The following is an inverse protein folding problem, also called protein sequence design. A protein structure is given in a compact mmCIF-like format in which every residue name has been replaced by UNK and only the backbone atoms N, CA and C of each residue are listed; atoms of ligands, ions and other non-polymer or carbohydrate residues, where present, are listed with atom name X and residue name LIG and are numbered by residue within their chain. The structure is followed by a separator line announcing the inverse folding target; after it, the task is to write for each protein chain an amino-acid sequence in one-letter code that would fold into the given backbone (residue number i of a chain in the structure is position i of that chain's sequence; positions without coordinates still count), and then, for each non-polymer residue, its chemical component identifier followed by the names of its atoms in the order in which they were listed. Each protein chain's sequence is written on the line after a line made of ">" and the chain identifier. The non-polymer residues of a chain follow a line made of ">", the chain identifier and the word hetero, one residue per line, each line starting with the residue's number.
data_IF_468462367005
#
_entry.id   IF_468462367005
#
_cell.length_a   1.000
_cell.length_b   1.000
_cell.length_c   1.000
_cell.angle_alpha   90.00
_cell.angle_beta   90.00
_cell.angle_gamma   90.00
#
_symmetry.space_group_name_H-M   'P 1'
#
loop_
_entity.id
_entity.type
_entity.pdbx_description
1 polymer ?
#
# COMPACT_ATOMS: atom_id res chain seq x y z
N UNK A 1 51.75 50.27 50.27
CA UNK A 1 50.63 49.48 50.42
C UNK A 1 49.63 50.32 49.79
N UNK A 2 49.39 49.59 47.92
CA UNK A 2 49.54 49.05 47.26
C UNK A 2 48.06 48.01 48.13
N UNK A 3 46.74 48.16 47.48
CA UNK A 3 45.69 47.48 47.18
C UNK A 3 44.39 48.58 46.70
N UNK A 4 44.71 48.57 44.82
CA UNK A 4 44.28 48.02 44.50
C UNK A 4 43.08 48.04 43.81
N UNK A 5 42.49 48.66 43.40
CA UNK A 5 41.54 49.25 41.74
C UNK A 5 40.98 48.18 41.11
N UNK A 6 39.48 47.54 41.95
CA UNK A 6 38.16 46.81 40.99
C UNK A 6 36.96 47.40 41.25
N UNK A 7 37.03 48.51 40.41
CA UNK A 7 35.73 48.94 39.18
C UNK A 7 34.93 48.69 39.74
N UNK A 8 33.80 49.59 39.77
CA UNK A 8 32.15 49.70 39.48
C UNK A 8 32.02 48.92 38.47
N UNK A 9 31.59 47.81 37.90
CA UNK A 9 31.02 47.14 37.34
C UNK A 9 29.20 47.09 37.84
N UNK A 10 28.91 47.76 37.29
CA UNK A 10 27.24 48.14 37.02
C UNK A 10 26.48 46.71 36.42
N UNK A 11 25.22 46.43 37.08
CA UNK A 11 24.79 45.28 36.58
C UNK A 11 25.28 44.71 34.91
N UNK A 12 26.81 44.50 34.60
CA UNK A 12 26.90 44.22 33.58
C UNK A 12 26.05 43.15 32.75
N UNK A 13 24.80 43.07 32.17
CA UNK A 13 24.59 42.44 31.84
C UNK A 13 24.11 40.97 31.83
N UNK A 14 22.95 40.66 33.02
CA UNK A 14 22.28 39.83 32.60
C UNK A 14 22.35 39.29 30.79
N UNK A 15 23.30 38.91 30.39
CA UNK A 15 23.10 38.77 28.85
C UNK A 15 22.98 37.09 28.75
N UNK A 16 21.95 37.55 28.19
CA UNK A 16 20.58 36.45 27.72
C UNK A 16 21.67 35.32 27.05
N UNK A 17 22.42 34.09 27.55
CA UNK A 17 22.18 32.87 27.75
C UNK A 17 20.66 33.04 27.90
N UNK A 18 20.18 33.37 27.37
CA UNK A 18 19.00 32.44 26.55
C UNK A 18 19.56 31.58 25.61
N UNK A 19 19.84 30.27 26.30
CA UNK A 19 20.07 29.40 25.78
C UNK A 19 19.07 29.35 24.78
N UNK A 20 19.27 29.73 23.24
CA UNK A 20 18.67 29.68 22.26
C UNK A 20 18.53 28.04 22.07
N UNK A 21 17.65 27.39 22.49
CA UNK A 21 17.62 25.70 22.75
C UNK A 21 17.04 26.01 20.92
N UNK A 22 17.46 26.79 20.00
CA UNK A 22 17.19 25.99 19.02
C UNK A 22 17.28 24.32 18.78
N UNK A 23 16.16 23.91 19.13
CA UNK A 23 15.94 22.12 18.97
C UNK A 23 16.57 22.22 17.70
N UNK A 24 16.90 21.33 17.21
CA UNK A 24 17.16 21.29 15.58
C UNK A 24 16.31 20.55 14.89
N UNK A 25 15.79 21.28 13.94
CA UNK A 25 14.45 20.81 13.25
C UNK A 25 14.60 19.78 12.87
N UNK A 26 14.13 18.49 13.87
CA UNK A 26 14.08 17.45 12.76
C UNK A 26 13.18 17.09 11.64
N UNK A 27 13.89 16.39 11.13
CA UNK A 27 13.13 16.01 9.90
C UNK A 27 12.99 14.75 9.48
N UNK A 28 11.93 14.42 9.30
CA UNK A 28 12.74 13.12 8.94
C UNK A 28 13.21 12.75 7.09
N UNK A 29 13.79 11.73 7.19
CA UNK A 29 14.32 11.83 5.52
C UNK A 29 14.01 10.94 4.72
N UNK A 30 13.33 10.48 3.59
CA UNK A 30 12.83 9.92 3.19
C UNK A 30 12.95 9.90 1.08
N UNK A 31 14.25 8.69 0.96
CA UNK A 31 14.65 9.06 -0.56
C UNK A 31 15.44 10.48 -0.40
N UNK A 32 15.90 11.30 0.13
CA UNK A 32 16.39 12.50 -0.41
C UNK A 32 15.35 13.36 -0.44
N UNK A 33 14.14 13.32 0.26
CA UNK A 33 13.17 14.33 0.69
C UNK A 33 13.28 14.70 2.42
N UNK A 34 12.70 15.86 2.01
CA UNK A 34 12.76 16.06 3.70
C UNK A 34 11.18 16.34 4.13
N UNK A 35 11.03 15.92 5.36
CA UNK A 35 9.66 15.90 5.63
C UNK A 35 9.51 16.44 6.84
N UNK A 36 8.60 17.62 7.36
CA UNK A 36 8.78 18.06 8.73
C UNK A 36 7.96 17.14 9.83
N UNK A 37 8.36 17.25 11.21
CA UNK A 37 7.68 16.66 12.25
C UNK A 37 6.33 16.52 11.83
N UNK A 38 5.28 15.41 12.24
CA UNK A 38 3.99 15.78 12.21
C UNK A 38 3.18 15.82 10.90
N UNK A 39 4.42 16.01 10.08
CA UNK A 39 3.59 15.80 8.20
C UNK A 39 3.47 13.98 7.85
N UNK A 40 2.52 14.32 7.24
CA UNK A 40 2.30 12.54 6.42
C UNK A 40 2.53 12.64 5.08
N UNK A 41 3.16 11.67 4.63
CA UNK A 41 3.17 11.57 3.02
C UNK A 41 3.13 9.91 3.20
N UNK A 42 3.10 9.59 1.11
CA UNK A 42 2.80 8.31 0.67
C UNK A 42 3.83 7.97 -0.19
N UNK A 43 4.70 7.54 0.13
CA UNK A 43 5.80 7.23 -0.56
C UNK A 43 5.24 6.24 -1.73
N UNK A 44 4.60 5.59 -1.78
CA UNK A 44 3.45 4.38 -2.63
C UNK A 44 2.15 4.32 -2.12
N UNK A 45 1.37 3.88 -3.32
CA UNK A 45 0.23 3.73 -2.86
C UNK A 45 -0.34 3.02 -2.20
N UNK A 46 0.68 2.01 -1.47
CA UNK A 46 0.43 1.19 -0.27
C UNK A 46 0.93 1.74 1.36
N UNK A 47 2.00 2.57 0.77
CA UNK A 47 2.29 2.90 2.34
C UNK A 47 2.22 4.61 2.65
N UNK A 48 1.91 4.70 4.25
CA UNK A 48 1.44 5.89 4.67
C UNK A 48 2.49 6.02 5.99
N UNK A 49 3.18 6.90 5.86
CA UNK A 49 4.35 7.74 6.48
C UNK A 49 3.91 9.09 7.54
N UNK A 50 3.93 8.83 8.90
CA UNK A 50 4.22 10.11 9.51
C UNK A 50 5.36 10.45 10.23
N UNK A 51 6.31 11.58 9.70
CA UNK A 51 6.83 11.53 10.62
C UNK A 51 6.79 12.01 12.01
N UNK A 52 7.70 11.19 12.84
CA UNK A 52 7.55 11.42 14.57
C UNK A 52 8.36 12.49 14.95
N UNK A 53 8.01 13.20 16.01
CA UNK A 53 8.66 14.22 17.17
C UNK A 53 10.32 13.25 17.34
N UNK A 54 10.42 12.41 16.69
CA UNK A 54 11.86 11.67 17.45
C UNK A 54 13.02 11.66 16.21
N UNK A 55 12.03 12.53 14.72
CA UNK A 55 13.10 12.84 13.93
C UNK A 55 12.67 11.71 12.64
N UNK A 56 11.90 10.11 13.21
CA UNK A 56 11.74 9.04 12.21
C UNK A 56 10.24 9.04 11.99
N UNK A 57 10.17 8.11 10.78
CA UNK A 57 9.07 8.03 10.20
C UNK A 57 8.51 6.83 11.14
N UNK A 58 7.69 7.21 11.07
CA UNK A 58 6.08 5.74 11.81
C UNK A 58 5.64 5.14 10.42
N UNK A 59 5.49 4.58 9.96
CA UNK A 59 5.08 3.76 8.66
C UNK A 59 3.49 2.61 8.22
N UNK A 60 2.42 2.66 8.13
CA UNK A 60 1.57 1.82 7.62
C UNK A 60 1.55 1.03 6.64
N UNK A 61 1.67 0.04 6.32
CA UNK A 61 1.93 -0.65 5.06
C UNK A 61 0.57 -1.64 4.03
N UNK A 62 -0.19 -1.61 4.07
CA UNK A 62 -0.84 -1.72 3.48
C UNK A 62 -0.54 -3.35 2.62
N UNK A 63 -1.60 -4.44 3.17
CA UNK A 63 -1.23 -5.57 2.27
C UNK A 63 -2.86 -5.86 1.44
N UNK A 64 -2.50 -6.34 0.55
CA UNK A 64 -3.73 -6.57 -0.71
C UNK A 64 -4.02 -8.27 -0.29
N UNK A 65 -5.64 -7.81 0.29
CA UNK A 65 -6.40 -9.35 -0.08
C UNK A 65 -6.37 -9.74 -1.18
N UNK A 66 -6.05 -11.27 -1.08
CA UNK A 66 -6.07 -12.34 -2.69
C UNK A 66 -7.45 -12.24 -3.13
N UNK A 67 -7.58 -12.07 -3.90
CA UNK A 67 -8.58 -12.48 -4.71
C UNK A 67 -8.51 -12.98 -6.34
N UNK A 68 -8.77 -14.99 -6.60
CA UNK A 68 -8.45 -14.90 -7.73
C UNK A 68 -9.04 -14.73 -8.93
N UNK A 69 -8.51 -13.72 -9.95
CA UNK A 69 -9.20 -13.48 -10.76
C UNK A 69 -8.52 -13.18 -11.86
N UNK A 70 -8.47 -13.38 -13.48
CA UNK A 70 -8.26 -13.25 -14.16
C UNK A 70 -8.22 -11.60 -15.32
N UNK A 71 -9.01 -10.93 -14.95
CA UNK A 71 -9.36 -9.50 -15.06
C UNK A 71 -9.07 -8.42 -14.22
N UNK A 72 -8.00 -8.32 -13.83
CA UNK A 72 -7.15 -7.86 -12.69
C UNK A 72 -7.04 -6.65 -13.24
N UNK A 73 -7.18 -5.49 -12.62
CA UNK A 73 -6.86 -4.27 -13.24
C UNK A 73 -6.56 -3.19 -12.45
N UNK A 74 -4.85 -2.45 -12.29
CA UNK A 74 -4.93 -1.93 -11.77
C UNK A 74 -5.46 -0.55 -11.43
N UNK A 75 -5.57 0.04 -10.71
CA UNK A 75 -6.26 1.31 -10.34
C UNK A 75 -5.65 2.92 -9.80
N UNK A 76 -4.88 3.78 -10.79
CA UNK A 76 -4.25 4.81 -9.95
C UNK A 76 -4.11 5.41 -8.56
N UNK A 77 -3.38 5.16 -7.80
CA UNK A 77 -3.31 6.20 -6.61
C UNK A 77 -4.12 4.82 -5.48
N UNK A 78 -4.57 3.45 -5.77
CA UNK A 78 -5.27 3.05 -4.92
C UNK A 78 -3.80 1.53 -5.09
N UNK A 79 -3.35 1.11 -3.71
CA UNK A 79 -2.43 0.14 -3.16
C UNK A 79 -2.92 -1.46 -4.05
N UNK A 80 -4.05 -1.45 -4.10
CA UNK A 80 -4.57 -2.99 -4.73
C UNK A 80 -5.46 -3.13 -6.11
N UNK A 81 -5.16 -3.81 -6.84
CA UNK A 81 -5.57 -4.56 -7.89
C UNK A 81 -6.84 -4.81 -7.70
N UNK A 82 -7.76 -4.46 -8.60
CA UNK A 82 -9.17 -4.23 -8.76
C UNK A 82 -9.99 -5.78 -9.72
N UNK A 83 -10.41 -6.80 -8.79
CA UNK A 83 -10.99 -8.10 -10.03
C UNK A 83 -12.63 -6.75 -10.19
N UNK A 84 -13.30 -6.53 -11.47
CA UNK A 84 -14.41 -5.98 -11.90
C UNK A 84 -15.62 -7.02 -11.87
N UNK A 85 -15.09 -8.07 -12.04
CA UNK A 85 -16.22 -8.99 -11.97
C UNK A 85 -16.02 -10.24 -10.78
N UNK A 86 -15.62 -9.59 -9.93
CA UNK A 86 -15.07 -10.52 -8.83
C UNK A 86 -14.21 -11.68 -8.62
N UNK A 87 -14.05 -13.07 -8.19
CA UNK A 87 -13.80 -14.07 -8.40
C UNK A 87 -13.96 -15.18 -9.48
N UNK A 88 -13.34 -15.36 -10.38
CA UNK A 88 -13.18 -15.50 -11.73
C UNK A 88 -12.25 -16.51 -12.66
N UNK A 89 -12.17 -16.86 -13.41
CA UNK A 89 -11.30 -18.06 -14.42
C UNK A 89 -11.69 -17.81 -15.96
N UNK A 90 -10.89 -18.40 -16.32
CA UNK A 90 -10.66 -18.42 -18.29
C UNK A 90 -11.44 -19.53 -18.61
N UNK A 91 -12.73 -19.39 -19.47
CA UNK A 91 -13.16 -20.81 -20.10
C UNK A 91 -12.44 -21.37 -21.01
N UNK A 92 -12.42 -22.40 -22.01
CA UNK A 92 -11.31 -22.87 -23.05
C UNK A 92 -11.45 -21.84 -24.51
N UNK A 93 -12.57 -20.92 -24.75
CA UNK A 93 -12.68 -20.06 -25.75
C UNK A 93 -12.14 -18.42 -25.01
N UNK A 94 -12.00 -18.34 -24.15
CA UNK A 94 -11.01 -17.37 -23.51
C UNK A 94 -12.06 -16.48 -22.60
N UNK A 95 -13.47 -17.01 -22.62
CA UNK A 95 -14.74 -16.31 -21.88
C UNK A 95 -14.37 -16.19 -20.41
N UNK A 96 -14.57 -14.88 -19.93
CA UNK A 96 -14.56 -15.09 -18.39
C UNK A 96 -16.15 -15.66 -17.66
N UNK A 97 -15.37 -16.56 -16.62
CA UNK A 97 -17.02 -17.04 -16.14
C UNK A 97 -16.69 -16.47 -14.27
N UNK A 98 -17.57 -16.48 -13.65
CA UNK A 98 -17.83 -16.26 -12.00
C UNK A 98 -17.15 -18.01 -11.58
N UNK A 99 -16.55 -17.53 -10.39
CA UNK A 99 -15.95 -18.33 -9.70
C UNK A 99 -17.66 -19.16 -9.36
N UNK A 100 -17.59 -20.44 -8.83
CA UNK A 100 -18.36 -21.50 -8.81
C UNK A 100 -19.41 -21.67 -9.73
N UNK A 101 -19.94 -21.06 -11.08
CA UNK A 101 -20.19 -21.48 -11.86
C UNK A 101 -20.08 -22.19 -13.25
N UNK A 102 -21.21 -22.90 -13.64
CA UNK A 102 -21.10 -23.46 -14.78
C UNK A 102 -21.37 -23.41 -15.99
N UNK A 103 -20.98 -23.41 -17.51
CA UNK A 103 -21.45 -23.06 -18.56
C UNK A 103 -21.47 -23.69 -19.64
N UNK A 104 -21.80 -24.04 -20.46
CA UNK A 104 -22.04 -24.07 -22.35
C UNK A 104 -21.02 -23.03 -22.68
N UNK A 105 -19.80 -23.32 -23.46
CA UNK A 105 -19.07 -22.83 -24.48
C UNK A 105 -19.70 -23.00 -25.57
N UNK A 106 -19.90 -24.78 -26.12
CA UNK A 106 -20.23 -24.69 -27.55
C UNK A 106 -21.38 -26.22 -26.96
N UNK A 107 -21.86 -26.62 -28.70
CA UNK A 107 -23.04 -27.48 -28.33
C UNK A 107 -22.59 -28.55 -27.51
N UNK A 108 -21.34 -29.38 -27.24
CA UNK A 108 -20.77 -29.75 -26.92
C UNK A 108 -20.02 -30.34 -25.26
N UNK A 109 -19.91 -28.94 -24.93
CA UNK A 109 -18.75 -28.67 -23.64
C UNK A 109 -19.36 -27.75 -22.89
N UNK A 110 -19.26 -28.16 -21.26
CA UNK A 110 -19.45 -27.43 -20.61
C UNK A 110 -18.26 -27.24 -19.46
N UNK A 111 -17.93 -25.95 -19.17
CA UNK A 111 -16.84 -25.50 -18.18
C UNK A 111 -17.48 -24.95 -16.78
N UNK A 112 -16.55 -25.50 -15.95
CA UNK A 112 -17.03 -25.48 -14.38
C UNK A 112 -15.66 -24.44 -13.69
N UNK A 113 -15.94 -23.00 -13.37
CA UNK A 113 -15.02 -22.27 -12.45
C UNK A 113 -15.68 -22.77 -11.50
N UNK A 114 -14.37 -23.22 -10.67
CA UNK A 114 -14.60 -23.65 -9.35
C UNK A 114 -14.64 -22.47 -8.42
N UNK A 115 -14.87 -23.26 -6.88
CA UNK A 115 -15.49 -22.06 -6.31
C UNK A 115 -13.87 -21.18 -5.45
N UNK A 116 -14.49 -19.63 -4.86
CA UNK A 116 -13.36 -18.60 -4.99
C UNK A 116 -12.75 -18.80 -4.04
N UNK A 117 -12.09 -20.06 -3.40
CA UNK A 117 -10.94 -20.51 -2.45
C UNK A 117 -10.07 -21.10 -3.48
N UNK A 118 -10.19 -21.95 -4.07
CA UNK A 118 -9.30 -22.53 -4.98
C UNK A 118 -8.53 -21.87 -6.27
N UNK A 119 -7.48 -21.57 -6.71
CA UNK A 119 -6.46 -21.10 -7.56
C UNK A 119 -6.67 -21.41 -8.95
N UNK A 120 -7.55 -21.45 -9.61
CA UNK A 120 -7.25 -21.96 -11.09
C UNK A 120 -7.89 -20.59 -11.92
N UNK A 121 -6.55 -20.33 -12.76
CA UNK A 121 -7.20 -19.65 -13.81
C UNK A 121 -8.03 -19.69 -14.88
N UNK A 122 -7.91 -21.16 -14.91
CA UNK A 122 -9.09 -21.82 -16.14
C UNK A 122 -9.67 -22.89 -15.43
N UNK A 123 -10.80 -22.58 -16.11
CA UNK A 123 -12.28 -23.55 -15.62
C UNK A 123 -12.16 -24.98 -15.75
N UNK A 124 -12.44 -26.07 -15.28
CA UNK A 124 -12.28 -27.47 -16.20
C UNK A 124 -13.72 -27.66 -16.78
N UNK A 125 -13.39 -28.04 -18.48
CA UNK A 125 -14.21 -28.38 -19.11
C UNK A 125 -14.26 -29.99 -19.65
N UNK A 126 -15.40 -30.00 -19.59
CA UNK A 126 -15.79 -31.70 -20.21
C UNK A 126 -16.70 -31.32 -21.28
N UNK A 127 -16.49 -32.31 -22.50
CA UNK A 127 -17.37 -32.59 -23.48
C UNK A 127 -18.25 -34.38 -23.15
N UNK A 128 -19.86 -33.60 -23.09
CA UNK A 128 -20.66 -34.04 -23.54
C UNK A 128 -20.91 -35.01 -25.46
N UNK A 129 -20.39 -36.51 -24.58
CA UNK A 129 -20.43 -37.75 -25.68
C UNK A 129 -22.12 -36.95 -26.05
N UNK A 130 -21.98 -36.71 -27.40
CA UNK A 130 -23.48 -36.98 -28.11
C UNK A 130 -23.78 -38.35 -27.90
N UNK A 131 -25.03 -38.91 -27.38
CA UNK A 131 -26.09 -40.00 -27.61
C UNK A 131 -25.84 -40.71 -29.10
N UNK A 132 -25.08 -41.16 -29.43
CA UNK A 132 -25.83 -41.90 -31.14
C UNK A 132 -26.86 -42.35 -30.41
N UNK A 133 -28.29 -41.75 -31.26
CA UNK A 133 -29.22 -41.79 -30.95
C UNK A 133 -29.27 -43.36 -32.50
N UNK A 134 -29.57 -44.39 -31.89
CA UNK A 134 -29.96 -46.00 -32.03
C UNK A 134 -30.99 -46.00 -33.03
#
# INVERSE_FOLDING_TARGET
>A
MAKLIIVFMLPFVAILAAKLTVQPIHMCEYQGHKFPIGSEYRPTDCTTCRCESSGRPSCLIADCFFVPCVDSVHIPGQCCNHCPTGNNCYALNGKIIKAGSEIKIDDNTFCTCPAPWVRPNNATCRKTLKKKKQ
#
